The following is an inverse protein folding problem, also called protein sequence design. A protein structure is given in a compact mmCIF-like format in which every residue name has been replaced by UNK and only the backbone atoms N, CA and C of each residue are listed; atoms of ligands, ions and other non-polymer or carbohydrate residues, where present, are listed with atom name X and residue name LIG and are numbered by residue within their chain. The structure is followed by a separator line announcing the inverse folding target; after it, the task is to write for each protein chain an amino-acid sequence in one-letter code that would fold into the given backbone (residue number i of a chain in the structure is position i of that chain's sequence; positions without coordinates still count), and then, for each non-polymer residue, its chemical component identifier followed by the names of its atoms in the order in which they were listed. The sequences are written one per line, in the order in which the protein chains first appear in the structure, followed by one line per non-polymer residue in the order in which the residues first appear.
data_IF_495914846868
#
_entry.id   IF_495914846868
#
_cell.length_a   1.000
_cell.length_b   1.000
_cell.length_c   1.000
_cell.angle_alpha   90.00
_cell.angle_beta   90.00
_cell.angle_gamma   90.00
#
_symmetry.space_group_name_H-M   'P 1'
#
loop_
_entity.id
_entity.type
_entity.pdbx_description
1 polymer ?
#
# COMPACT_ATOMS: atom_id res chain seq x y z
N UNK A 1 11.51 28.88 -33.82
CA UNK A 1 11.65 27.67 -33.90
C UNK A 1 12.91 27.15 -34.75
N UNK A 2 13.34 26.09 -34.06
CA UNK A 2 13.96 25.17 -35.22
C UNK A 2 13.46 25.01 -36.85
N UNK A 3 14.00 24.72 -37.43
CA UNK A 3 13.61 23.73 -38.70
C UNK A 3 13.14 22.73 -38.66
N UNK A 4 12.58 21.82 -39.35
CA UNK A 4 12.15 19.93 -39.42
C UNK A 4 14.05 19.59 -39.75
N UNK A 5 14.51 20.34 -40.63
CA UNK A 5 15.80 19.91 -40.67
C UNK A 5 16.71 19.89 -39.56
N UNK A 6 16.91 20.73 -38.77
CA UNK A 6 17.62 21.19 -38.05
C UNK A 6 17.45 20.52 -36.80
N UNK A 7 15.81 20.38 -36.33
CA UNK A 7 15.45 19.28 -35.48
C UNK A 7 16.02 17.59 -36.00
N UNK A 8 15.83 17.17 -37.08
CA UNK A 8 16.28 15.81 -37.48
C UNK A 8 17.56 16.06 -37.16
N UNK A 9 18.60 16.59 -37.49
CA UNK A 9 19.81 16.70 -37.22
C UNK A 9 20.18 16.83 -36.09
N UNK A 10 19.64 17.47 -34.84
CA UNK A 10 19.77 17.31 -33.37
C UNK A 10 19.60 15.79 -32.71
N UNK A 11 18.21 15.38 -33.25
CA UNK A 11 18.29 13.97 -33.58
C UNK A 11 19.44 12.72 -33.70
N UNK A 12 19.63 12.61 -35.23
CA UNK A 12 20.70 12.39 -35.26
C UNK A 12 22.08 12.52 -34.44
N UNK A 13 22.14 13.75 -34.49
CA UNK A 13 23.49 13.72 -33.42
C UNK A 13 23.31 13.16 -32.00
N UNK A 14 22.46 13.59 -31.62
CA UNK A 14 22.00 12.22 -30.42
C UNK A 14 22.10 11.11 -30.06
N UNK A 15 21.23 10.29 -31.45
CA UNK A 15 21.60 9.14 -31.45
C UNK A 15 22.93 8.47 -32.23
N UNK A 16 24.04 9.18 -32.55
CA UNK A 16 25.50 8.95 -33.25
C UNK A 16 26.17 9.27 -31.90
N UNK A 17 25.76 10.06 -30.95
CA UNK A 17 26.67 10.38 -29.63
C UNK A 17 26.05 9.28 -28.62
N UNK A 18 25.19 9.10 -28.71
CA UNK A 18 24.48 7.66 -27.80
C UNK A 18 25.40 5.76 -28.36
N UNK A 19 25.86 6.55 -29.83
CA UNK A 19 26.09 5.18 -30.40
C UNK A 19 27.72 5.41 -30.40
N UNK A 20 28.25 6.78 -30.01
CA UNK A 20 29.80 6.76 -29.90
C UNK A 20 30.89 5.93 -29.08
N UNK A 21 31.94 5.88 -29.52
CA UNK A 21 32.99 4.64 -29.20
C UNK A 21 33.61 5.06 -27.60
N UNK A 22 32.95 6.05 -27.01
CA UNK A 22 33.66 6.97 -25.76
C UNK A 22 32.18 6.30 -24.92
N UNK A 23 31.00 6.90 -25.12
CA UNK A 23 29.57 6.39 -24.37
C UNK A 23 29.53 4.94 -24.45
N UNK A 24 30.20 4.16 -25.48
CA UNK A 24 29.95 2.58 -25.08
C UNK A 24 31.46 2.42 -24.11
N UNK A 25 32.52 2.79 -24.51
CA UNK A 25 33.47 2.61 -23.74
C UNK A 25 32.96 2.80 -21.70
N UNK A 26 31.81 4.32 -21.83
CA UNK A 26 31.91 4.27 -20.16
C UNK A 26 30.83 3.21 -19.55
N UNK A 27 29.93 3.04 -20.67
CA UNK A 27 28.63 2.10 -20.39
C UNK A 27 29.11 0.56 -19.98
N UNK A 28 30.42 0.39 -20.82
CA UNK A 28 31.46 -1.20 -20.79
C UNK A 28 32.08 -0.97 -18.99
N UNK A 29 32.53 0.05 -18.61
CA UNK A 29 33.30 0.48 -18.06
C UNK A 29 32.21 0.44 -16.62
N UNK A 30 30.99 1.08 -16.35
CA UNK A 30 30.35 0.92 -15.91
C UNK A 30 29.37 -0.44 -15.73
N UNK A 31 28.98 -1.31 -16.66
CA UNK A 31 28.38 -2.53 -16.32
C UNK A 31 29.67 -3.11 -15.58
N UNK A 32 30.90 -3.42 -15.93
CA UNK A 32 31.78 -4.05 -15.45
C UNK A 32 32.46 -3.84 -14.15
N UNK A 33 32.12 -2.22 -13.25
CA UNK A 33 32.13 -1.86 -12.26
C UNK A 33 31.08 -2.73 -11.41
N UNK A 34 29.58 -2.44 -12.28
CA UNK A 34 28.36 -3.15 -11.15
C UNK A 34 28.61 -5.00 -11.22
N UNK A 35 29.20 -5.47 -12.01
CA UNK A 35 29.57 -6.87 -12.09
C UNK A 35 30.28 -7.07 -11.11
N UNK A 36 31.61 -6.47 -10.85
CA UNK A 36 32.58 -6.54 -9.91
C UNK A 36 31.33 -6.31 -8.35
N UNK A 37 30.90 -5.01 -8.23
CA UNK A 37 30.41 -4.84 -6.90
C UNK A 37 29.39 -5.97 -7.19
N UNK A 38 28.61 -6.62 -8.15
CA UNK A 38 27.28 -7.70 -7.61
C UNK A 38 28.10 -9.00 -7.09
N UNK A 39 29.38 -9.48 -7.24
CA UNK A 39 30.22 -10.55 -7.08
C UNK A 39 30.00 -11.19 -5.81
N UNK A 40 30.13 -10.32 -4.79
CA UNK A 40 30.50 -10.43 -3.13
C UNK A 40 29.09 -9.32 -2.53
N UNK A 41 28.83 -9.97 -1.12
CA UNK A 41 28.11 -9.31 -0.56
C UNK A 41 28.87 -8.03 0.41
N UNK A 42 30.22 -7.98 0.52
CA UNK A 42 30.84 -7.16 1.23
C UNK A 42 30.96 -6.06 -0.12
N UNK A 43 31.57 -6.20 -1.37
CA UNK A 43 31.98 -5.51 -2.44
C UNK A 43 30.37 -4.44 -2.80
N UNK A 44 29.18 -5.22 -2.73
CA UNK A 44 27.85 -4.85 -3.13
C UNK A 44 27.65 -3.36 -1.94
N UNK A 45 27.66 -3.89 -0.56
CA UNK A 45 27.84 -3.03 0.43
C UNK A 45 28.71 -2.06 0.10
N UNK A 46 29.92 -1.76 0.08
CA UNK A 46 30.93 -0.69 -0.48
C UNK A 46 30.65 0.26 -1.37
N UNK A 47 30.00 -0.53 -2.75
CA UNK A 47 29.61 0.25 -3.42
C UNK A 47 28.40 1.34 -3.56
N UNK A 48 27.09 0.50 -2.52
CA UNK A 48 25.74 1.66 -2.12
C UNK A 48 26.54 2.61 -0.56
N UNK A 49 27.60 2.28 -0.52
CA UNK A 49 28.34 3.02 1.20
C UNK A 49 28.95 3.70 0.48
N UNK A 50 30.17 3.90 -0.46
CA UNK A 50 30.67 4.69 -1.19
C UNK A 50 30.47 5.55 -2.41
N UNK A 51 30.25 4.49 -3.30
CA UNK A 51 29.99 5.09 -4.56
C UNK A 51 28.71 5.73 -5.17
N UNK A 52 27.83 5.07 -4.63
CA UNK A 52 26.33 5.17 -4.82
C UNK A 52 24.91 5.38 -3.52
N UNK A 53 24.41 6.39 -3.53
CA UNK A 53 23.64 6.75 -2.66
C UNK A 53 22.31 6.31 -2.70
N UNK A 54 21.95 5.51 -3.91
CA UNK A 54 20.42 5.22 -4.02
C UNK A 54 19.82 4.43 -3.07
N UNK A 55 19.79 3.82 -2.53
CA UNK A 55 19.25 3.24 -0.84
C UNK A 55 19.45 3.88 0.13
N UNK A 56 20.17 4.69 0.57
CA UNK A 56 20.12 5.33 1.59
C UNK A 56 19.15 6.10 2.27
N UNK A 57 18.08 6.68 1.34
CA UNK A 57 16.35 7.15 1.40
C UNK A 57 15.45 6.07 1.93
N UNK A 58 15.96 4.85 1.45
CA UNK A 58 14.81 3.83 2.08
C UNK A 58 15.95 3.10 3.48
N UNK A 59 17.01 2.92 3.63
CA UNK A 59 17.11 2.82 4.67
C UNK A 59 17.13 3.91 5.81
N UNK A 60 17.02 5.19 6.15
CA UNK A 60 16.78 5.94 6.73
C UNK A 60 15.21 6.39 7.13
N UNK A 61 14.21 5.70 5.63
CA UNK A 61 13.03 6.31 6.28
C UNK A 61 12.80 4.25 6.81
N UNK A 62 13.01 3.65 6.47
CA UNK A 62 13.10 2.49 7.34
C UNK A 62 13.53 2.20 8.73
N UNK A 63 14.60 3.05 9.20
CA UNK A 63 14.77 3.15 10.50
C UNK A 63 14.18 3.75 11.14
N UNK A 64 13.47 5.07 10.50
CA UNK A 64 12.60 5.91 11.26
C UNK A 64 11.36 5.12 11.80
N UNK A 65 10.46 4.40 10.61
CA UNK A 65 9.83 3.64 10.71
C UNK A 65 9.79 2.94 11.85
N UNK A 66 11.17 2.04 11.99
CA UNK A 66 10.84 0.90 12.98
C UNK A 66 11.15 1.87 14.45
N UNK A 67 11.93 2.93 14.33
CA UNK A 67 12.35 3.30 15.91
C UNK A 67 11.06 3.60 15.85
N UNK A 68 9.98 4.49 15.32
CA UNK A 68 8.82 5.12 15.84
C UNK A 68 7.56 3.92 16.61
N UNK A 69 8.08 2.76 15.72
CA UNK A 69 7.16 1.38 15.78
C UNK A 69 7.33 1.01 17.41
N UNK A 70 9.22 0.58 17.57
CA UNK A 70 9.93 0.64 18.84
C UNK A 70 9.54 1.48 19.73
N UNK A 71 9.28 2.98 19.47
CA UNK A 71 9.19 4.12 21.11
C UNK A 71 7.67 3.49 21.09
N UNK A 72 6.69 3.80 20.48
CA UNK A 72 5.30 3.51 20.92
C UNK A 72 5.18 2.11 21.24
N UNK A 73 6.14 0.83 21.23
CA UNK A 73 5.71 -0.25 22.33
C UNK A 73 6.31 0.38 23.38
N UNK A 74 7.30 0.90 24.00
CA UNK A 74 7.69 0.83 25.12
C UNK A 74 7.42 2.24 26.03
N UNK A 75 6.87 3.26 25.59
CA UNK A 75 5.81 4.79 25.53
C UNK A 75 4.41 4.08 26.16
N UNK A 76 4.12 2.75 25.62
CA UNK A 76 2.86 2.46 26.35
C UNK A 76 1.60 3.10 25.60
N UNK A 77 1.93 3.35 24.54
CA UNK A 77 1.50 3.87 23.35
C UNK A 77 0.37 3.33 22.35
N UNK A 78 -0.88 3.79 22.56
CA UNK A 78 -1.77 2.83 21.66
C UNK A 78 -1.73 2.90 19.97
N UNK A 79 -0.73 1.76 19.80
CA UNK A 79 -0.18 1.57 18.11
C UNK A 79 -1.03 0.54 17.89
N UNK A 80 -1.90 1.20 17.07
CA UNK A 80 -3.22 0.54 15.79
C UNK A 80 -2.47 -0.82 15.23
N UNK A 81 -1.07 -0.77 14.77
CA UNK A 81 -0.85 -1.43 14.43
C UNK A 81 -0.52 -3.17 14.82
N UNK A 82 0.01 -2.85 15.89
CA UNK A 82 0.01 -3.92 16.64
C UNK A 82 -1.03 -4.07 17.04
N UNK A 83 -2.13 -3.77 17.71
CA UNK A 83 -3.78 -3.98 17.92
C UNK A 83 -4.19 -5.01 16.76
N UNK A 84 -4.76 -4.76 15.53
CA UNK A 84 -4.46 -5.21 14.46
C UNK A 84 -4.07 -6.42 13.84
N UNK A 85 -2.70 -6.29 13.72
CA UNK A 85 -2.19 -7.29 14.01
C UNK A 85 -2.51 -8.62 14.75
N UNK A 86 -2.24 -8.70 15.85
CA UNK A 86 -2.66 -9.49 17.35
C UNK A 86 -3.67 -9.92 17.21
N UNK A 87 -4.82 -9.02 17.22
CA UNK A 87 -6.35 -9.06 16.71
C UNK A 87 -6.51 -10.27 15.48
N UNK A 88 -5.42 -9.93 14.59
CA UNK A 88 -5.86 -11.28 13.17
C UNK A 88 -5.28 -12.38 13.53
N UNK A 89 -4.56 -12.33 14.29
CA UNK A 89 -3.23 -13.77 14.84
C UNK A 89 -4.38 -14.58 15.50
N UNK A 90 -5.27 -14.05 16.49
CA UNK A 90 -6.28 -14.67 17.27
C UNK A 90 -7.28 -15.02 16.08
N UNK A 91 -7.77 -14.43 15.49
CA UNK A 91 -8.56 -15.15 14.25
C UNK A 91 -7.99 -16.41 13.71
N UNK A 92 -7.12 -16.27 13.33
CA UNK A 92 -6.10 -17.25 12.94
C UNK A 92 -6.04 -18.81 13.65
N UNK A 93 -5.81 -18.08 14.84
CA UNK A 93 -6.14 -19.21 16.43
C UNK A 93 -7.67 -19.70 16.01
N UNK A 94 -8.15 -19.11 16.19
CA UNK A 94 -9.69 -19.58 16.17
C UNK A 94 -10.27 -20.54 15.31
N UNK A 95 -9.68 -20.01 13.92
CA UNK A 95 -10.03 -20.76 12.94
C UNK A 95 -9.47 -21.59 12.38
N UNK A 96 -8.41 -22.38 13.28
CA UNK A 96 -7.44 -23.47 13.26
C UNK A 96 -8.36 -24.87 13.73
N UNK A 97 -7.39 -26.06 12.72
CA UNK A 97 -7.84 -27.55 12.42
C UNK A 97 -7.17 -28.50 12.62
N UNK A 98 -6.77 -29.32 14.30
CA UNK A 98 -7.79 -29.18 14.94
C UNK A 98 -7.22 -27.45 15.77
N UNK A 99 -7.94 -27.03 16.98
CA UNK A 99 -7.73 -25.49 17.05
C UNK A 99 -7.10 -25.96 18.53
N UNK A 100 -5.91 -25.72 18.88
CA UNK A 100 -5.14 -25.53 20.57
C UNK A 100 -5.92 -25.23 21.84
N UNK A 101 -6.18 -25.79 22.44
CA UNK A 101 -7.14 -25.23 23.80
C UNK A 101 -6.43 -23.93 24.09
N UNK A 102 -4.99 -23.93 24.48
CA UNK A 102 -4.21 -23.04 25.10
C UNK A 102 -3.66 -22.39 23.82
N UNK A 103 -3.10 -20.93 23.75
CA UNK A 103 -2.85 -20.44 22.20
C UNK A 103 -2.29 -18.71 22.38
N UNK A 104 -1.72 -18.28 22.20
CA UNK A 104 -1.42 -16.91 22.04
C UNK A 104 -0.88 -16.38 23.73
N UNK A 105 -0.29 -17.58 24.35
CA UNK A 105 0.57 -16.80 25.77
C UNK A 105 1.25 -15.75 25.28
N UNK A 106 2.28 -15.77 24.26
CA UNK A 106 3.65 -14.81 24.03
C UNK A 106 2.64 -13.26 24.02
N UNK A 107 1.45 -13.06 23.94
CA UNK A 107 1.80 -11.66 22.86
C UNK A 107 -0.23 -11.24 23.88
N UNK A 108 -0.98 -12.46 24.29
CA UNK A 108 -2.73 -11.82 24.59
C UNK A 108 -2.75 -10.73 25.32
N UNK A 109 -1.41 -10.62 26.51
CA UNK A 109 -1.91 -9.54 27.38
C UNK A 109 -1.25 -8.09 26.76
N UNK A 110 0.10 -8.13 26.04
CA UNK A 110 0.33 -7.29 25.20
C UNK A 110 -1.48 -6.62 24.19
N UNK A 111 -1.94 -7.50 23.72
CA UNK A 111 -2.85 -7.16 22.62
C UNK A 111 -3.92 -6.59 23.55
N UNK A 112 -4.44 -7.30 24.58
CA UNK A 112 -5.88 -6.80 25.76
C UNK A 112 -5.17 -5.01 26.00
N UNK A 113 -3.81 -4.99 26.55
CA UNK A 113 -3.50 -3.88 26.60
C UNK A 113 -3.16 -2.36 25.75
N UNK A 114 -3.16 -3.31 24.61
CA UNK A 114 -3.10 -2.58 22.88
C UNK A 114 -4.27 -2.06 22.92
N UNK A 115 -4.94 -2.84 22.91
CA UNK A 115 -6.94 -3.06 22.94
C UNK A 115 -7.11 -1.77 23.77
N UNK A 116 -7.51 -2.08 24.47
CA UNK A 116 -7.45 -0.93 26.05
C UNK A 116 -7.52 0.72 25.63
N UNK A 117 -5.84 0.96 25.16
CA UNK A 117 -5.68 2.26 25.08
C UNK A 117 -5.99 2.74 23.87
N UNK A 118 -5.93 1.81 23.06
CA UNK A 118 -6.50 2.48 21.75
C UNK A 118 -7.85 2.92 21.96
N UNK A 119 -9.38 2.15 22.95
CA UNK A 119 -10.53 2.65 23.38
C UNK A 119 -10.10 3.46 24.51
N UNK A 120 -9.06 3.82 25.40
CA UNK A 120 -9.38 4.75 26.44
C UNK A 120 -8.42 6.23 25.49
N UNK A 121 -7.74 6.53 24.51
CA UNK A 121 -7.33 7.24 23.90
C UNK A 121 -7.62 7.27 22.25
N UNK A 122 -8.80 7.29 21.40
CA UNK A 122 -9.05 6.64 20.61
C UNK A 122 -8.24 8.08 18.99
N UNK A 123 -7.66 9.26 19.96
CA UNK A 123 -7.20 10.58 19.27
C UNK A 123 -5.93 9.90 19.07
N UNK A 124 -4.98 9.68 19.75
CA UNK A 124 -3.83 8.92 20.04
C UNK A 124 -3.47 8.21 18.96
N UNK A 125 -4.78 7.22 18.77
CA UNK A 125 -4.18 6.10 17.46
C UNK A 125 -4.45 7.05 16.20
N UNK A 126 -3.97 6.11 15.20
CA UNK A 126 -4.61 6.48 13.65
C UNK A 126 -5.91 6.04 13.35
N UNK A 127 -6.74 5.29 14.26
CA UNK A 127 -7.89 4.69 14.13
C UNK A 127 -9.22 5.27 15.01
N UNK A 128 -9.61 6.17 14.69
CA UNK A 128 -10.85 6.93 15.81
C UNK A 128 -12.44 5.79 15.32
N UNK A 129 -12.02 5.02 14.20
CA UNK A 129 -13.78 4.26 13.72
C UNK A 129 -13.60 3.34 14.59
N UNK A 130 -15.06 3.14 14.99
CA UNK A 130 -16.30 2.70 15.67
C UNK A 130 -15.45 0.74 15.18
N UNK A 131 -15.32 0.83 13.86
CA UNK A 131 -16.19 -0.63 13.36
C UNK A 131 -14.63 -1.69 13.79
N UNK A 132 -13.56 -1.17 13.30
CA UNK A 132 -12.39 -1.71 14.09
C UNK A 132 -12.15 -2.41 15.68
N UNK A 133 -12.61 -1.20 16.62
CA UNK A 133 -12.67 -1.49 17.96
C UNK A 133 -13.66 -2.22 18.39
N UNK A 134 -14.80 -2.82 17.27
CA UNK A 134 -15.92 -3.18 17.18
C UNK A 134 -15.48 -5.22 17.11
N UNK A 135 -14.18 -4.59 15.83
CA UNK A 135 -14.00 -6.09 15.69
C UNK A 135 -12.99 -6.41 16.57
N UNK A 136 -12.36 -6.14 16.80
CA UNK A 136 -11.40 -6.33 18.44
C UNK A 136 -12.09 -7.10 19.29
N UNK A 137 -12.98 -5.97 19.55
CA UNK A 137 -13.74 -6.39 21.13
C UNK A 137 -14.42 -7.89 20.60
N UNK A 138 -15.11 -8.02 19.89
CA UNK A 138 -15.62 -9.21 19.35
C UNK A 138 -14.81 -10.45 18.92
N UNK A 139 -13.49 -10.07 18.79
CA UNK A 139 -12.95 -11.76 18.78
C UNK A 139 -12.05 -11.61 19.92
N UNK A 140 -11.85 -10.58 20.74
CA UNK A 140 -11.35 -11.13 22.23
C UNK A 140 -12.59 -11.85 23.04
N UNK A 141 -13.55 -11.54 22.85
CA UNK A 141 -14.77 -12.14 23.47
C UNK A 141 -14.50 -13.35 22.66
N UNK A 142 -14.82 -13.66 22.01
CA UNK A 142 -14.82 -14.88 21.41
C UNK A 142 -13.75 -15.50 21.69
N UNK A 143 -12.42 -15.36 21.64
CA UNK A 143 -11.10 -15.46 22.51
C UNK A 143 -11.40 -16.28 23.57
N UNK A 144 -11.40 -15.58 25.32
CA UNK A 144 -12.07 -15.46 25.96
C UNK A 144 -12.47 -16.84 26.46
N UNK A 145 -14.10 -16.56 25.35
CA UNK A 145 -14.96 -17.61 25.63
C UNK A 145 -14.25 -19.29 24.71
N UNK A 146 -13.39 -19.78 24.14
CA UNK A 146 -13.30 -20.70 23.79
C UNK A 146 -11.94 -21.38 24.21
N UNK A 147 -11.28 -20.98 24.72
CA UNK A 147 -9.83 -21.29 24.97
C UNK A 147 -9.99 -21.55 26.39
N UNK A 148 -9.21 -22.45 26.74
CA UNK A 148 -9.08 -23.46 28.65
C UNK A 148 -8.27 -22.23 28.83
N UNK A 149 -8.58 -22.82 30.80
CA UNK A 149 -7.90 -22.12 31.82
C UNK A 149 -5.96 -21.83 31.55
N UNK A 150 -5.26 -20.90 31.97
CA UNK A 150 -4.07 -20.65 31.69
C UNK A 150 -4.22 -19.38 32.67
N UNK A 151 -3.11 -19.66 33.67
CA UNK A 151 -2.84 -18.18 34.49
C UNK A 151 -2.59 -16.92 33.38
N UNK A 152 -2.35 -17.24 32.44
CA UNK A 152 -1.50 -15.90 31.67
C UNK A 152 -3.13 -15.00 30.84
N UNK A 153 -3.90 -16.46 30.07
CA UNK A 153 -4.70 -16.04 29.35
C UNK A 153 -6.52 -15.16 30.81
N UNK A 154 -6.11 -15.96 31.51
CA UNK A 154 -6.95 -15.09 33.24
C UNK A 154 -6.60 -13.79 33.55
N UNK A 155 -4.97 -13.38 33.54
CA UNK A 155 -4.87 -12.38 34.01
C UNK A 155 -5.26 -11.28 32.60
N UNK A 156 -4.96 -11.86 31.21
CA UNK A 156 -4.96 -10.87 30.24
C UNK A 156 -7.20 -10.41 30.31
N UNK A 157 -7.52 -11.93 30.50
CA UNK A 157 -8.62 -11.26 30.47
C UNK A 157 -9.48 -10.73 31.34
N UNK A 158 -8.79 -10.70 33.12
CA UNK A 158 -9.51 -9.68 33.57
C UNK A 158 -8.93 -8.49 33.41
N UNK A 159 -8.08 -8.19 32.51
CA UNK A 159 -7.57 -6.92 31.55
C UNK A 159 -8.82 -6.14 30.93
N UNK A 160 -9.41 -7.29 30.27
CA UNK A 160 -10.49 -7.34 28.98
C UNK A 160 -11.73 -6.93 29.22
N UNK A 161 -12.29 -7.40 29.85
CA UNK A 161 -13.07 -7.23 31.26
C UNK A 161 -13.56 -6.08 31.98
N UNK A 162 -12.63 -5.05 31.73
CA UNK A 162 -12.65 -3.81 32.11
C UNK A 162 -12.63 -2.73 31.39
N UNK A 163 -12.76 -3.19 29.85
CA UNK A 163 -12.69 -2.42 28.68
C UNK A 163 -14.28 -2.26 28.36
N UNK A 164 -14.85 -1.16 28.30
CA UNK A 164 -16.34 -0.79 27.80
C UNK A 164 -16.49 -1.44 26.68
N UNK A 165 -17.78 -2.17 26.45
CA UNK A 165 -18.25 -3.16 25.26
C UNK A 165 -18.67 -1.71 24.34
N UNK A 166 -18.54 -1.80 23.20
CA UNK A 166 -18.84 -0.68 21.68
C UNK A 166 -20.33 -0.58 22.09
N UNK A 167 -20.75 0.48 22.13
CA UNK A 167 -22.17 1.05 22.46
C UNK A 167 -23.10 1.19 20.98
N UNK A 168 -22.62 0.44 19.91
CA UNK A 168 -23.32 0.20 18.70
C UNK A 168 -23.37 -0.92 17.96
N UNK A 169 -24.47 -1.44 18.40
CA UNK A 169 -24.23 -3.23 17.70
C UNK A 169 -24.45 -3.18 16.29
N UNK A 170 -23.36 -3.70 15.58
CA UNK A 170 -23.76 -3.17 14.19
C UNK A 170 -24.78 -4.65 13.71
N UNK A 171 -25.69 -3.84 12.84
CA UNK A 171 -26.61 -4.76 12.45
C UNK A 171 -26.16 -6.05 11.28
N UNK A 172 -24.26 -6.22 11.26
CA UNK A 172 -23.85 -6.82 10.47
C UNK A 172 -23.33 -8.31 11.37
N UNK A 173 -24.47 -8.12 12.70
CA UNK A 173 -23.53 -9.40 13.45
C UNK A 173 -22.19 -9.26 14.26
N UNK A 174 -21.66 -10.06 15.05
CA UNK A 174 -20.56 -10.42 16.00
C UNK A 174 -19.38 -10.33 14.33
N UNK A 175 -18.21 -10.01 15.06
CA UNK A 175 -17.13 -9.65 13.45
C UNK A 175 -16.27 -10.45 14.00
N UNK A 176 -16.50 -11.98 13.97
CA UNK A 176 -15.78 -13.37 14.71
C UNK A 176 -15.35 -13.73 13.15
N UNK A 177 -14.31 -14.99 13.22
CA UNK A 177 -14.22 -15.71 12.11
C UNK A 177 -15.10 -16.97 12.22
N UNK A 178 -15.91 -16.67 10.99
CA UNK A 178 -16.89 -17.09 10.48
C UNK A 178 -16.83 -18.24 8.90
N UNK A 179 -17.62 -19.52 8.77
CA UNK A 179 -17.75 -20.57 7.83
C UNK A 179 -18.30 -19.53 6.72
N UNK A 180 -17.75 -19.23 5.66
CA UNK A 180 -17.94 -18.69 4.47
C UNK A 180 -18.66 -19.27 3.67
N UNK A 181 -19.49 -18.62 2.93
CA UNK A 181 -20.58 -18.84 2.04
C UNK A 181 -20.69 -19.48 1.01
N UNK A 182 -20.42 -20.33 0.31
CA UNK A 182 -20.02 -20.95 -0.65
C UNK A 182 -21.01 -21.39 -2.03
N UNK A 183 -22.21 -21.20 -1.46
CA UNK A 183 -23.20 -21.20 -2.20
C UNK A 183 -23.23 -19.71 -3.10
N UNK A 184 -22.92 -18.52 -2.62
CA UNK A 184 -23.30 -17.37 -3.41
C UNK A 184 -22.35 -16.71 -3.49
N UNK A 185 -22.61 -16.38 -5.05
CA UNK A 185 -21.46 -16.35 -6.00
C UNK A 185 -21.97 -14.63 -6.46
N UNK A 186 -22.12 -13.27 -5.77
CA UNK A 186 -22.78 -12.44 -6.22
C UNK A 186 -21.77 -11.65 -7.64
N UNK A 187 -21.27 -11.98 -8.23
CA UNK A 187 -20.20 -11.62 -9.61
C UNK A 187 -19.84 -12.67 -10.41
N UNK A 188 -20.38 -13.18 -10.94
CA UNK A 188 -19.37 -14.12 -12.20
C UNK A 188 -18.04 -13.73 -12.47
N UNK A 189 -17.41 -15.10 -13.32
CA UNK A 189 -15.97 -14.63 -13.54
C UNK A 189 -16.25 -13.82 -15.11
N UNK A 190 -17.66 -14.13 -15.88
CA UNK A 190 -17.21 -13.19 -16.70
C UNK A 190 -17.55 -11.51 -16.69
N UNK A 191 -18.27 -11.40 -15.59
CA UNK A 191 -19.21 -9.52 -15.40
C UNK A 191 -17.41 -9.11 -14.48
N UNK A 192 -16.39 -10.22 -14.07
CA UNK A 192 -15.14 -9.32 -13.57
C UNK A 192 -14.06 -9.56 -14.54
N UNK A 193 -14.44 -10.18 -15.54
CA UNK A 193 -13.24 -10.24 -16.55
C UNK A 193 -13.98 -8.84 -17.79
N UNK A 194 -15.04 -8.48 -17.56
CA UNK A 194 -15.60 -7.80 -18.47
C UNK A 194 -15.23 -5.95 -17.73
N UNK A 195 -15.13 -5.93 -16.19
CA UNK A 195 -14.62 -5.24 -15.68
C UNK A 195 -13.07 -5.04 -16.15
N UNK A 196 -12.81 -5.63 -16.03
CA UNK A 196 -11.00 -6.17 -15.57
C UNK A 196 -10.87 -5.60 -17.32
N UNK A 197 -11.54 -5.98 -18.47
CA UNK A 197 -10.85 -5.26 -19.27
C UNK A 197 -11.40 -3.76 -20.15
N UNK A 198 -12.33 -3.35 -18.95
CA UNK A 198 -12.91 -2.17 -19.40
C UNK A 198 -11.81 -1.58 -18.71
N UNK A 199 -11.35 -1.40 -17.70
CA UNK A 199 -10.74 -0.98 -17.03
C UNK A 199 -9.61 -0.12 -17.63
N UNK A 200 -9.24 1.15 -18.34
CA UNK A 200 -8.24 1.26 -18.88
C UNK A 200 -7.67 2.75 -18.05
N UNK A 201 -6.57 2.88 -18.32
CA UNK A 201 -5.62 4.39 -17.95
C UNK A 201 -6.39 5.60 -18.84
N UNK A 202 -7.26 6.20 -18.22
CA UNK A 202 -7.37 7.38 -19.16
C UNK A 202 -6.89 8.27 -18.25
N UNK A 203 -6.58 9.38 -19.61
CA UNK A 203 -6.14 11.06 -19.00
C UNK A 203 -6.23 12.32 -19.66
N UNK A 204 -7.94 11.81 -20.02
CA UNK A 204 -8.68 13.15 -20.81
C UNK A 204 -9.72 12.97 -19.86
N UNK A 205 -10.46 13.75 -18.77
CA UNK A 205 -11.44 14.09 -18.49
C UNK A 205 -12.12 14.94 -18.97
N UNK A 206 -13.39 15.23 -18.68
CA UNK A 206 -14.30 15.64 -18.48
C UNK A 206 -14.34 16.96 -17.27
N UNK A 207 -13.83 18.23 -17.65
CA UNK A 207 -13.73 19.14 -16.79
C UNK A 207 -14.99 19.32 -15.79
N UNK A 208 -15.74 18.79 -15.09
CA UNK A 208 -16.69 18.44 -14.16
C UNK A 208 -16.29 17.82 -12.63
N UNK A 209 -16.62 18.38 -11.92
CA UNK A 209 -16.48 17.98 -10.59
C UNK A 209 -16.30 16.20 -10.37
N UNK A 210 -15.94 15.65 -9.25
CA UNK A 210 -16.26 14.34 -9.14
C UNK A 210 -16.90 14.45 -7.53
N UNK A 211 -17.77 13.99 -7.23
CA UNK A 211 -18.14 13.79 -6.01
C UNK A 211 -17.81 13.08 -5.02
N UNK A 212 -17.28 13.76 -3.82
CA UNK A 212 -16.51 13.05 -2.71
C UNK A 212 -17.41 11.89 -2.24
N UNK A 213 -18.34 11.67 -2.22
CA UNK A 213 -19.42 10.51 -1.94
C UNK A 213 -19.09 9.34 -2.60
N UNK A 214 -18.56 9.73 -3.87
CA UNK A 214 -18.20 8.62 -5.37
C UNK A 214 -17.11 7.99 -4.59
N UNK A 215 -15.72 9.22 -4.13
CA UNK A 215 -14.58 8.87 -4.01
C UNK A 215 -14.01 7.92 -2.64
N UNK A 216 -15.28 8.63 -1.29
CA UNK A 216 -15.45 7.44 0.02
C UNK A 216 -16.31 6.19 -0.80
N UNK A 217 -16.91 5.80 -1.14
CA UNK A 217 -17.81 4.37 -1.66
C UNK A 217 -16.99 3.83 -2.29
N UNK A 218 -15.78 4.20 -3.51
CA UNK A 218 -14.45 3.55 -3.51
C UNK A 218 -13.20 3.58 -2.71
N UNK A 219 -13.38 4.44 -1.69
CA UNK A 219 -12.33 3.71 -0.93
C UNK A 219 -13.16 2.77 0.29
N UNK A 220 -14.13 2.94 0.68
CA UNK A 220 -14.88 1.81 1.15
C UNK A 220 -14.61 0.38 0.45
N UNK A 221 -14.55 0.43 -1.10
CA UNK A 221 -14.18 -0.49 -1.70
C UNK A 221 -12.74 -1.36 -1.40
N UNK A 222 -11.69 -0.62 -1.43
CA UNK A 222 -10.40 -0.12 -1.29
C UNK A 222 -9.74 -0.91 0.50
N UNK A 223 -10.26 -0.27 1.45
CA UNK A 223 -10.30 -0.99 2.26
C UNK A 223 -10.78 -2.22 2.75
N UNK A 224 -11.85 -3.19 1.86
CA UNK A 224 -11.27 -4.76 1.51
C UNK A 224 -10.33 -5.20 1.02
N UNK A 225 -9.31 -4.60 0.11
CA UNK A 225 -8.33 -5.11 0.12
C UNK A 225 -7.20 -6.18 1.12
N UNK A 226 -6.88 -7.34 1.20
CA UNK A 226 -6.18 -7.88 2.04
C UNK A 226 -4.65 -6.96 2.23
N UNK A 227 -4.05 -7.07 3.67
CA UNK A 227 -3.15 -6.68 3.85
C UNK A 227 -2.39 -7.36 4.88
N UNK A 228 -1.05 -6.96 5.05
CA UNK A 228 -0.28 -8.14 5.82
C UNK A 228 -0.36 -8.17 7.35
N UNK A 229 -1.02 -9.30 7.76
CA UNK A 229 -1.89 -9.01 9.13
C UNK A 229 -2.81 -8.15 9.39
N UNK A 230 -3.94 -8.01 8.26
CA UNK A 230 -5.20 -6.73 8.38
C UNK A 230 -3.66 -5.47 8.95
N UNK A 231 -3.01 -4.97 8.60
CA UNK A 231 -2.34 -3.62 9.03
C UNK A 231 -3.09 -2.41 8.53
N UNK A 232 -3.46 -2.80 7.17
CA UNK A 232 -3.74 -1.76 6.23
C UNK A 232 -3.00 -0.44 6.40
N UNK A 233 -1.82 -0.29 5.88
CA UNK A 233 -0.42 0.85 5.93
C UNK A 233 -0.11 1.47 5.11
N UNK A 234 -1.66 2.24 4.95
CA UNK A 234 -1.88 3.03 3.48
C UNK A 234 -2.82 4.14 3.43
N UNK A 235 -2.96 5.33 3.04
CA UNK A 235 -4.04 6.39 3.04
C UNK A 235 -3.55 6.72 1.83
N UNK A 236 -4.97 7.63 1.15
CA UNK A 236 -5.49 7.95 0.28
C UNK A 236 -5.11 9.39 0.56
N UNK A 237 -4.29 10.47 0.01
CA UNK A 237 -4.53 11.77 0.18
C UNK A 237 -5.34 12.33 -1.18
N UNK A 238 -6.81 13.20 -1.05
CA UNK A 238 -7.54 13.74 -2.02
C UNK A 238 -7.20 15.05 -2.41
N UNK A 239 -6.86 15.20 -3.30
CA UNK A 239 -6.73 16.61 -3.86
C UNK A 239 -7.68 16.82 -5.13
N UNK A 240 -8.82 17.84 -5.06
CA UNK A 240 -10.10 18.41 -5.47
C UNK A 240 -9.78 19.49 -5.97
N UNK A 241 -9.24 20.26 -5.05
CA UNK A 241 -8.94 21.60 -5.08
C UNK A 241 -7.97 22.30 -6.01
N UNK A 242 -8.44 23.15 -6.82
CA UNK A 242 -7.27 23.31 -8.58
C UNK A 242 -6.47 23.57 -8.49
N UNK A 243 -5.79 24.61 -7.19
CA UNK A 243 -4.38 25.19 -7.03
C UNK A 243 -3.56 23.89 -6.40
N UNK A 244 -4.33 22.97 -5.73
CA UNK A 244 -3.62 21.93 -4.77
C UNK A 244 -3.56 20.77 -6.09
N UNK A 245 -4.35 20.61 -7.04
CA UNK A 245 -4.20 19.73 -7.98
C UNK A 245 -2.78 20.00 -8.65
N UNK A 246 -2.78 21.67 -9.22
CA UNK A 246 -1.72 21.98 -10.17
C UNK A 246 -0.30 21.84 -9.41
N UNK A 247 -0.18 21.91 -8.37
CA UNK A 247 1.08 21.60 -7.24
C UNK A 247 0.93 20.00 -7.65
N UNK A 248 0.21 19.02 -6.92
CA UNK A 248 0.32 17.87 -6.67
C UNK A 248 0.85 17.10 -7.92
N UNK A 249 -0.08 17.14 -9.20
CA UNK A 249 0.08 16.38 -10.53
C UNK A 249 1.57 16.62 -10.66
N UNK A 250 2.26 17.61 -10.50
CA UNK A 250 3.55 18.07 -10.39
C UNK A 250 4.50 17.19 -10.59
N UNK A 251 3.89 16.37 -9.35
CA UNK A 251 5.18 15.42 -8.61
C UNK A 251 5.35 14.21 -9.52
N UNK A 252 4.30 13.79 -10.03
CA UNK A 252 4.66 12.13 -10.95
C UNK A 252 5.28 12.88 -12.16
N UNK A 253 6.45 12.56 -12.48
CA UNK A 253 7.07 12.65 -13.90
C UNK A 253 6.53 12.08 -15.21
N UNK A 254 5.39 11.43 -14.82
CA UNK A 254 4.47 10.70 -15.72
C UNK A 254 3.16 11.75 -16.58
N UNK A 255 2.98 12.75 -15.68
CA UNK A 255 1.79 13.45 -16.06
C UNK A 255 1.60 14.66 -16.99
N UNK A 256 3.18 14.86 -16.96
CA UNK A 256 3.45 16.10 -17.96
C UNK A 256 2.58 16.77 -18.90
N UNK A 257 2.72 15.36 -20.20
CA UNK A 257 1.39 15.98 -21.00
C UNK A 257 0.41 16.30 -20.86
N UNK A 258 -0.60 16.16 -19.38
CA UNK A 258 -1.71 16.18 -19.53
C UNK A 258 -2.16 16.13 -18.05
N UNK A 259 -0.99 16.71 -17.28
CA UNK A 259 -1.84 17.18 -15.73
C UNK A 259 -2.34 18.31 -15.52
N UNK A 260 -2.75 19.01 -16.95
CA UNK A 260 -3.74 20.08 -17.07
C UNK A 260 -5.31 19.64 -16.83
N UNK A 261 -5.90 18.04 -17.18
CA UNK A 261 -6.85 18.18 -17.66
C UNK A 261 -7.45 17.08 -16.25
N UNK A 262 -6.37 16.59 -15.04
CA UNK A 262 -6.52 15.54 -13.60
C UNK A 262 -8.00 16.88 -13.05
N UNK A 263 -9.00 16.07 -12.83
CA UNK A 263 -9.99 16.81 -11.91
C UNK A 263 -9.52 16.76 -10.22
N UNK A 264 -9.08 15.14 -10.37
CA UNK A 264 -8.75 15.41 -8.55
C UNK A 264 -7.44 13.92 -8.58
N UNK A 265 -6.26 14.41 -8.58
CA UNK A 265 -4.89 13.71 -7.77
C UNK A 265 -5.58 12.67 -6.67
N UNK A 266 -5.17 11.88 -6.73
CA UNK A 266 -4.79 10.79 -5.13
C UNK A 266 -3.45 10.69 -5.13
N UNK A 267 -2.73 10.58 -4.18
CA UNK A 267 -1.49 10.28 -3.45
C UNK A 267 -1.89 8.98 -2.38
N UNK A 268 -1.69 7.53 -2.88
CA UNK A 268 -1.89 6.98 -2.05
C UNK A 268 -0.35 6.65 -0.97
N UNK A 269 -0.19 6.98 -0.20
CA UNK A 269 0.97 6.71 0.86
C UNK A 269 0.95 5.68 2.08
N UNK A 270 2.05 4.90 1.71
CA UNK A 270 2.57 3.87 2.48
C UNK A 270 3.13 3.94 4.07
N UNK A 271 2.87 3.62 5.16
CA UNK A 271 3.98 4.09 6.55
C UNK A 271 4.41 2.90 7.14
N UNK A 272 5.46 3.36 7.02
CA UNK A 272 7.11 2.18 7.51
C UNK A 272 6.79 1.93 9.33
N UNK A 273 6.21 2.78 9.82
CA UNK A 273 6.41 2.49 11.33
C UNK A 273 5.07 1.14 11.47
N UNK A 274 4.19 0.89 10.46
CA UNK A 274 3.41 -0.24 10.59
C UNK A 274 3.99 -1.75 11.10
N UNK A 275 5.53 -1.58 10.82
CA UNK A 275 6.25 -2.71 10.89
C UNK A 275 7.21 -2.93 11.98
N UNK A 276 7.70 -4.29 12.07
CA UNK A 276 8.79 -4.08 13.66
C UNK A 276 10.22 -4.85 12.85
N UNK A 277 10.37 -5.23 11.69
CA UNK A 277 11.73 -5.40 11.25
C UNK A 277 11.64 -4.52 9.83
N UNK A 278 12.80 -4.83 9.11
CA UNK A 278 13.64 -4.09 7.94
C UNK A 278 12.87 -5.46 6.65
N UNK A 279 12.48 -6.48 7.00
CA UNK A 279 11.94 -7.73 5.92
C UNK A 279 10.84 -6.95 5.56
N UNK A 280 10.14 -6.37 6.43
CA UNK A 280 8.91 -5.85 5.83
C UNK A 280 8.53 -4.60 5.22
N UNK A 281 9.65 -4.23 5.13
CA UNK A 281 10.05 -2.54 3.78
C UNK A 281 9.60 -2.28 2.79
N UNK A 282 9.02 -3.61 1.97
CA UNK A 282 8.54 -3.28 1.05
C UNK A 282 6.71 -3.66 0.82
N UNK A 283 6.33 -3.87 2.29
CA UNK A 283 5.15 -4.53 2.73
C UNK A 283 4.22 -3.42 2.15
N UNK A 284 4.89 -2.30 2.49
CA UNK A 284 3.67 -0.73 1.94
C UNK A 284 3.20 -0.72 0.97
N UNK A 285 4.23 -0.86 -0.12
CA UNK A 285 3.99 -1.12 -1.16
C UNK A 285 3.27 -1.78 -2.40
N UNK A 286 3.09 -3.48 -1.35
CA UNK A 286 2.23 -4.38 -2.02
C UNK A 286 1.01 -4.25 -1.62
N UNK A 287 0.75 -4.26 0.04
CA UNK A 287 -0.82 -3.97 0.36
C UNK A 287 -1.22 -2.49 -0.27
N UNK A 288 -0.49 -1.18 -0.23
CA UNK A 288 -1.18 0.23 -1.01
C UNK A 288 -1.37 -0.21 -2.76
N UNK A 289 -0.89 -1.37 -3.12
CA UNK A 289 -1.03 -1.31 -4.58
C UNK A 289 -1.93 -2.78 -4.61
N UNK A 290 -2.62 -3.52 -3.61
CA UNK A 290 -3.65 -4.31 -3.72
C UNK A 290 -4.80 -3.53 -3.55
N UNK A 291 -5.07 -2.17 -2.59
CA UNK A 291 -6.03 -1.35 -2.31
C UNK A 291 -5.85 -0.24 -3.54
N UNK A 292 -5.26 -0.30 -4.23
CA UNK A 292 -5.41 0.64 -5.39
C UNK A 292 -5.81 0.24 -6.49
N UNK A 293 -5.29 -1.24 -6.72
CA UNK A 293 -6.38 -2.14 -7.73
C UNK A 293 -7.80 -2.20 -7.52
N UNK A 294 -8.24 -2.12 -6.05
CA UNK A 294 -9.81 -2.42 -5.37
C UNK A 294 -10.19 -1.11 -6.02
N UNK A 295 -9.84 -0.27 -5.34
CA UNK A 295 -10.32 1.46 -5.90
C UNK A 295 -10.39 1.56 -7.11
N UNK A 296 -9.37 1.62 -8.22
CA UNK A 296 -9.55 1.61 -9.34
C UNK A 296 -10.80 0.39 -10.17
N UNK A 297 -10.86 -0.97 -9.59
CA UNK A 297 -12.55 -1.23 -9.91
C UNK A 297 -13.36 -0.33 -9.68
N UNK A 298 -13.27 -0.25 -7.86
CA UNK A 298 -14.41 0.50 -7.49
C UNK A 298 -14.93 1.71 -8.31
N UNK A 299 -13.87 2.67 -8.97
CA UNK A 299 -14.52 3.85 -9.70
C UNK A 299 -14.71 3.56 -10.97
N UNK A 300 -14.85 2.44 -11.76
CA UNK A 300 -15.08 2.09 -13.01
C UNK A 300 -16.20 1.86 -13.08
N UNK A 301 -17.02 0.88 -11.92
CA UNK A 301 -18.25 0.72 -11.53
C UNK A 301 -18.95 1.94 -11.35
N UNK A 302 -18.47 2.99 -10.73
CA UNK A 302 -19.08 4.03 -10.51
C UNK A 302 -19.41 5.12 -11.48
N UNK A 303 -18.75 4.38 -13.06
CA UNK A 303 -18.90 6.03 -13.69
C UNK A 303 -17.57 6.65 -14.28
N UNK A 304 -16.29 6.42 -13.20
CA UNK A 304 -15.48 6.77 -13.13
C UNK A 304 -14.02 6.39 -13.75
N UNK A 305 -13.31 7.14 -13.91
CA UNK A 305 -11.98 6.67 -14.40
C UNK A 305 -10.81 7.15 -13.93
N UNK A 306 -9.64 6.36 -14.08
CA UNK A 306 -8.33 6.59 -13.54
C UNK A 306 -7.10 6.40 -14.21
N UNK A 307 -5.92 6.94 -13.57
CA UNK A 307 -4.86 6.52 -14.29
C UNK A 307 -3.71 6.37 -13.30
N UNK A 308 -2.94 5.43 -12.84
CA UNK A 308 -1.79 4.92 -12.14
C UNK A 308 -0.60 5.77 -12.42
N UNK A 309 -0.37 6.45 -11.72
CA UNK A 309 0.81 7.11 -12.18
C UNK A 309 1.87 6.24 -11.35
N UNK A 310 2.82 5.66 -11.88
CA UNK A 310 4.32 5.07 -11.33
C UNK A 310 4.83 6.05 -10.07
N UNK A 311 5.41 5.67 -9.17
CA UNK A 311 6.38 6.77 -8.25
C UNK A 311 7.85 6.09 -8.21
N UNK A 312 8.87 6.26 -8.81
CA UNK A 312 10.02 6.15 -8.98
C UNK A 312 10.54 6.15 -7.53
N UNK A 313 11.33 5.96 -6.80
CA UNK A 313 12.12 5.97 -5.81
C UNK A 313 13.35 6.91 -5.90
N UNK A 314 13.42 8.19 -6.30
CA UNK A 314 14.26 9.03 -6.71
C UNK A 314 14.44 10.43 -5.38
N UNK A 315 15.43 10.34 -5.11
CA UNK A 315 15.46 11.28 -4.12
C UNK A 315 14.92 12.69 -3.81
N UNK A 316 15.21 13.17 -5.30
CA UNK A 316 14.86 14.77 -5.74
C UNK A 316 13.24 14.38 -5.35
N UNK A 317 12.67 13.35 -6.23
CA UNK A 317 11.06 13.30 -6.36
C UNK A 317 10.57 13.38 -4.64
N UNK A 318 10.94 12.30 -4.25
CA UNK A 318 10.35 11.98 -2.44
C UNK A 318 10.54 13.22 -1.65
N UNK A 319 11.74 13.98 -2.23
CA UNK A 319 11.72 14.92 -0.63
C UNK A 319 10.71 15.90 -0.98
N UNK A 320 10.30 16.21 -2.41
CA UNK A 320 9.21 17.20 -3.14
C UNK A 320 7.87 16.97 -2.49
N UNK A 321 7.66 15.72 -2.88
CA UNK A 321 6.57 14.67 -2.23
C UNK A 321 6.00 15.01 -0.82
N UNK A 322 7.57 14.64 0.04
CA UNK A 322 7.88 14.86 1.59
C UNK A 322 7.26 16.41 1.66
N UNK A 323 7.52 17.19 1.44
CA UNK A 323 7.43 18.88 1.82
C UNK A 323 6.26 18.97 1.11
N UNK A 324 5.00 18.49 0.02
CA UNK A 324 4.41 18.94 -0.68
C UNK A 324 3.12 18.80 0.45
N UNK A 325 3.39 17.26 0.53
CA UNK A 325 2.25 16.47 0.98
C UNK A 325 1.95 16.66 2.84
N UNK A 326 3.04 17.01 3.39
CA UNK A 326 3.83 16.94 5.02
C UNK A 326 3.94 15.52 5.19
N UNK A 327 4.51 14.70 4.27
CA UNK A 327 4.41 13.35 4.91
C UNK A 327 5.99 13.63 6.07
N UNK A 328 5.42 12.22 6.75
CA UNK A 328 6.80 12.04 8.04
C UNK A 328 7.72 11.04 7.82
N UNK A 329 8.81 11.20 8.22
CA UNK A 329 10.08 10.59 7.48
C UNK A 329 9.99 9.29 7.25
N UNK A 330 9.09 8.60 7.80
CA UNK A 330 8.86 6.97 7.43
C UNK A 330 7.47 7.01 6.66
N UNK A 331 6.64 7.79 6.22
CA UNK A 331 5.77 7.78 5.01
C UNK A 331 6.64 7.73 3.99
N UNK A 332 6.02 6.61 2.80
CA UNK A 332 6.26 7.02 1.55
C UNK A 332 5.10 7.14 0.32
N UNK A 333 5.17 7.76 -0.65
CA UNK A 333 4.28 8.01 -2.09
C UNK A 333 4.04 6.02 -2.50
N UNK A 334 3.36 5.69 -2.43
CA UNK A 334 3.43 4.62 -2.81
C UNK A 334 2.95 4.66 -4.61
N UNK A 335 2.04 5.37 -4.73
CA UNK A 335 1.58 5.77 -5.93
C UNK A 335 0.87 6.80 -6.10
N UNK A 336 0.96 7.65 -6.99
CA UNK A 336 -0.24 8.58 -7.88
C UNK A 336 -1.21 8.13 -8.50
N UNK A 337 -2.57 8.76 -8.19
CA UNK A 337 -3.75 8.48 -9.04
C UNK A 337 -4.44 9.33 -9.30
N UNK A 338 -4.60 9.86 -10.96
CA UNK A 338 -5.70 10.56 -11.23
C UNK A 338 -6.55 9.81 -11.26
N UNK A 339 -8.06 11.01 -11.36
CA UNK A 339 -9.39 10.45 -10.93
C UNK A 339 -10.13 11.31 -11.64
N UNK A 340 -11.13 11.26 -12.56
CA UNK A 340 -12.36 12.20 -12.64
C UNK A 340 -13.41 11.36 -13.84
N UNK A 341 -14.12 11.96 -14.47
CA UNK A 341 -15.17 11.40 -15.41
C UNK A 341 -14.43 11.17 -16.89
N UNK A 342 -14.33 10.02 -17.51
CA UNK A 342 -13.31 9.80 -18.82
C UNK A 342 -13.95 10.69 -20.12
N UNK A 343 -13.46 11.61 -20.78
CA UNK A 343 -13.61 12.18 -21.51
C UNK A 343 -14.25 10.96 -22.90
N UNK A 344 -15.69 11.63 -23.11
CA UNK A 344 -16.23 10.34 -24.18
C UNK A 344 -15.59 10.03 -25.93
N UNK A 345 -14.89 11.19 -26.10
CA UNK A 345 -14.05 11.32 -27.40
C UNK A 345 -12.78 11.22 -27.20
N UNK A 346 -12.22 10.78 -26.03
CA UNK A 346 -10.57 10.94 -26.46
C UNK A 346 -10.29 9.50 -26.10
N UNK A 347 -9.05 9.19 -26.82
CA UNK A 347 -9.26 7.77 -26.72
C UNK A 347 -8.30 7.23 -25.46
N UNK A 348 -7.77 5.77 -25.48
CA UNK A 348 -7.29 4.91 -24.70
C UNK A 348 -6.02 4.03 -25.49
N UNK A 349 -5.45 4.35 -24.54
CA UNK A 349 -3.62 3.54 -24.99
C UNK A 349 -4.57 1.82 -24.72
N UNK A 350 -3.94 1.30 -25.98
CA UNK A 350 -4.69 -0.47 -26.19
C UNK A 350 -3.85 -1.52 -25.03
N UNK A 351 -2.45 -0.99 -24.81
CA UNK A 351 -2.00 -2.12 -23.81
C UNK A 351 -1.58 -3.10 -24.13
N UNK A 352 -1.67 -4.14 -25.07
CA UNK A 352 -1.92 -5.66 -24.94
C UNK A 352 -0.63 -6.16 -23.99
N UNK A 353 -1.73 -7.03 -23.14
CA UNK A 353 -0.91 -7.86 -22.13
C UNK A 353 -0.11 -8.86 -22.69
N UNK A 354 0.84 -9.19 -21.77
CA UNK A 354 1.88 -10.24 -22.22
C UNK A 354 0.68 -11.98 -22.45
N UNK A 355 1.52 -12.39 -23.11
CA UNK A 355 0.47 -13.83 -23.10
C UNK A 355 0.93 -15.05 -22.14
N UNK A 356 -0.24 -16.20 -21.87
CA UNK A 356 -0.50 -16.33 -20.54
C UNK A 356 0.92 -17.59 -20.45
N UNK A 357 1.37 -18.01 -21.15
CA UNK A 357 2.56 -18.55 -21.20
C UNK A 357 4.16 -18.03 -20.91
N UNK A 358 4.09 -16.82 -20.94
CA UNK A 358 5.13 -16.03 -20.08
C UNK A 358 4.77 -15.81 -18.60
N UNK A 359 3.43 -15.86 -18.25
CA UNK A 359 3.31 -15.38 -16.87
C UNK A 359 2.73 -16.68 -16.30
N UNK A 360 3.01 -17.55 -16.43
CA UNK A 360 2.81 -18.83 -15.78
C UNK A 360 4.10 -20.14 -16.61
N UNK A 361 4.11 -20.78 -14.81
CA UNK A 361 4.40 -22.09 -15.22
C UNK A 361 4.54 -23.12 -14.06
N UNK A 362 3.92 -24.11 -14.50
CA UNK A 362 3.41 -25.48 -13.66
C UNK A 362 4.78 -25.99 -13.18
N UNK A 363 4.69 -26.02 -11.98
CA UNK A 363 5.55 -27.37 -11.42
C UNK A 363 7.02 -26.92 -12.14
N UNK A 364 8.16 -25.57 -12.14
CA UNK A 364 8.85 -25.78 -12.26
C UNK A 364 10.01 -26.23 -11.45
N UNK A 365 11.28 -27.36 -12.44
CA UNK A 365 12.03 -28.06 -11.13
C UNK A 365 12.99 -27.26 -10.04
N UNK A 366 12.66 -28.07 -9.00
CA UNK A 366 13.44 -27.95 -8.02
C UNK A 366 14.35 -28.28 -7.78
N UNK A 367 15.64 -27.24 -7.65
CA UNK A 367 16.74 -28.01 -7.08
C UNK A 367 16.55 -28.56 -5.44
N UNK A 368 17.35 -29.52 -5.30
CA UNK A 368 17.02 -30.47 -3.88
C UNK A 368 18.28 -29.44 -3.36
N UNK A 369 17.91 -29.05 -2.10
CA UNK A 369 18.89 -28.41 -1.26
C UNK A 369 20.28 -29.48 -0.88
#
# INVERSE_FOLDING_TARGET
MLSKSQIDRLRDARLLFRDSGAVRLATSAQTSGLRIASSAKPLATAYYSLLSRQFQREERAVLLGLAKYHAELQEDDANVFLMRRNIHRLEKGLSMRPRRPVFAKDYILETVNVYRKVVDAPERSAESSADSLHWAFDVLSEYFRVVAEDPVLDHARKVFDKCPAPTERSAAGDRIPYKRNLDEHPVSFEQLEQLAIKRRSVRWFEQKPVPRELLDKAFGLAGLSPSACNRQPFRFLVFDDPEMIATVSSLPGGTIGWKHQIPVMIAIVGSLDAFYSEKDRHVIYIDGGLAAMSFSYALETLGLSSCICNWPDIESHERRAEKVLGLKGYERPVMFMAVGYPDPDAMVAYSQKRPLEVMRTYNPPIKKP
#
